data_IF_253528954891
#
_entry.id   IF_253528954891
#
_cell.length_a   1.000
_cell.length_b   1.000
_cell.length_c   1.000
_cell.angle_alpha   90.00
_cell.angle_beta   90.00
_cell.angle_gamma   90.00
#
_symmetry.space_group_name_H-M   'P 1'
#
loop_
_entity.id
_entity.type
_entity.pdbx_description
1 polymer ?
#
# COMPACT_ATOMS: atom_id res chain seq x y z
N UNK A 1 -19.84 -1.16 -1.12
CA UNK A 1 -18.38 -0.09 -0.46
C UNK A 1 -18.23 -0.48 0.06
N UNK A 2 -16.64 0.38 0.13
CA UNK A 2 -15.56 0.07 1.32
C UNK A 2 -15.80 1.25 1.94
N UNK A 3 -15.76 1.01 3.13
CA UNK A 3 -15.53 2.17 4.61
C UNK A 3 -14.51 1.93 5.30
N UNK A 4 -13.04 3.22 5.13
CA UNK A 4 -12.03 2.80 5.48
C UNK A 4 -11.08 3.98 6.21
N UNK A 5 -10.76 3.93 7.20
CA UNK A 5 -10.50 5.10 7.95
C UNK A 5 -9.44 5.83 7.35
N UNK A 6 -8.84 7.01 7.54
CA UNK A 6 -7.73 7.21 6.84
C UNK A 6 -7.04 8.21 7.80
N UNK A 7 -5.73 8.42 8.15
CA UNK A 7 -5.06 9.16 9.35
C UNK A 7 -3.81 9.64 8.38
N UNK A 8 -3.03 10.90 8.84
CA UNK A 8 -1.98 11.54 8.43
C UNK A 8 -1.22 10.90 8.72
N UNK A 9 -1.24 10.00 9.84
CA UNK A 9 -0.59 9.42 10.89
C UNK A 9 -0.29 7.91 10.67
N UNK A 10 -1.10 7.36 9.49
CA UNK A 10 -0.43 6.18 8.65
C UNK A 10 0.66 5.93 7.48
N UNK A 11 0.61 7.22 6.58
CA UNK A 11 1.85 7.50 5.83
C UNK A 11 2.71 8.62 6.43
N UNK A 12 2.74 8.41 7.44
CA UNK A 12 4.12 9.50 8.10
C UNK A 12 5.53 9.30 7.84
N UNK A 13 6.08 9.92 7.09
CA UNK A 13 7.56 9.39 6.96
C UNK A 13 8.53 8.81 8.10
N UNK A 14 7.77 9.48 9.23
CA UNK A 14 8.58 8.70 10.29
C UNK A 14 7.87 7.97 10.93
N UNK A 15 6.57 7.76 11.14
CA UNK A 15 5.79 7.03 11.75
C UNK A 15 4.82 6.09 10.57
N UNK A 16 4.59 5.07 10.92
CA UNK A 16 3.61 4.48 10.26
C UNK A 16 3.20 3.36 10.76
N UNK A 17 1.45 3.79 10.58
CA UNK A 17 0.77 2.70 11.73
C UNK A 17 0.35 1.95 10.37
N UNK A 18 1.00 1.14 9.63
CA UNK A 18 0.19 0.61 8.56
C UNK A 18 -0.62 -0.71 9.17
N UNK A 19 -1.47 -1.02 8.19
CA UNK A 19 -2.49 -2.20 9.06
C UNK A 19 -3.11 -2.19 10.26
N UNK A 20 -2.81 -0.98 10.96
CA UNK A 20 -3.93 -0.75 12.16
C UNK A 20 -5.35 -0.36 11.86
N UNK A 21 -5.60 0.18 11.13
CA UNK A 21 -6.69 1.15 10.50
C UNK A 21 -7.25 0.33 10.18
N UNK A 22 -8.68 0.29 10.74
CA UNK A 22 -9.84 -0.39 10.69
C UNK A 22 -10.86 -0.31 8.93
N UNK A 23 -10.73 -1.33 8.72
CA UNK A 23 -11.40 -1.27 6.18
C UNK A 23 -12.96 -2.16 7.04
N UNK A 24 -14.13 -1.97 6.58
CA UNK A 24 -15.59 -2.56 6.48
C UNK A 24 -15.99 -3.16 4.80
N UNK A 25 -15.76 -3.69 4.52
CA UNK A 25 -16.37 -4.67 3.46
C UNK A 25 -17.13 -5.89 4.13
N UNK A 26 -17.89 -5.80 2.75
CA UNK A 26 -18.66 -5.34 1.96
C UNK A 26 -19.71 -4.49 2.65
N UNK A 27 -19.92 -3.11 2.64
CA UNK A 27 -21.58 -2.24 3.28
C UNK A 27 -22.20 -2.12 1.81
N UNK A 28 -23.40 -2.63 2.45
CA UNK A 28 -24.26 -2.01 0.99
C UNK A 28 -25.25 -1.27 1.65
N UNK A 29 -26.34 -0.57 0.83
CA UNK A 29 -27.30 0.37 1.46
C UNK A 29 -27.15 1.73 2.31
N UNK A 30 -27.93 3.04 2.00
CA UNK A 30 -26.86 4.01 2.78
C UNK A 30 -27.13 4.31 4.49
N UNK A 31 -28.33 3.55 4.60
CA UNK A 31 -27.68 3.16 6.63
C UNK A 31 -26.66 2.51 7.11
N UNK A 32 -26.56 1.68 6.38
CA UNK A 32 -25.50 0.45 6.67
C UNK A 32 -24.12 1.35 6.51
N UNK A 33 -23.67 2.68 5.38
CA UNK A 33 -22.91 3.36 5.28
C UNK A 33 -22.84 3.98 5.67
N UNK A 34 -23.47 4.54 6.64
CA UNK A 34 -23.68 5.81 7.50
C UNK A 34 -22.97 5.26 8.98
N UNK A 35 -23.91 3.80 9.20
CA UNK A 35 -23.33 2.89 10.79
C UNK A 35 -21.64 2.57 10.67
N UNK A 36 -21.33 2.63 9.35
CA UNK A 36 -19.89 1.75 9.33
C UNK A 36 -18.98 3.01 9.36
N UNK A 37 -19.28 4.04 8.67
CA UNK A 37 -18.81 5.32 8.85
C UNK A 37 -18.43 5.53 10.47
N UNK A 38 -19.47 5.80 11.05
CA UNK A 38 -19.68 5.84 12.71
C UNK A 38 -18.46 4.34 13.56
N UNK A 39 -18.77 3.58 12.86
CA UNK A 39 -18.20 2.32 13.76
C UNK A 39 -16.45 2.35 13.12
N UNK A 40 -16.04 2.70 11.69
CA UNK A 40 -14.39 3.05 11.76
C UNK A 40 -13.60 4.16 12.27
N UNK A 41 -14.79 5.23 11.81
CA UNK A 41 -14.18 6.31 12.57
C UNK A 41 -13.87 5.98 14.54
N UNK A 42 -14.83 5.59 15.05
CA UNK A 42 -14.72 5.04 16.66
C UNK A 42 -13.63 4.10 17.02
N UNK A 43 -13.23 3.28 16.10
CA UNK A 43 -12.43 1.66 15.79
C UNK A 43 -10.94 2.77 15.79
N UNK A 44 -10.97 3.38 14.79
CA UNK A 44 -9.46 4.56 14.43
C UNK A 44 -9.50 5.09 15.46
N UNK A 45 -9.87 6.21 16.23
CA UNK A 45 -9.51 6.86 17.50
C UNK A 45 -9.10 5.91 18.68
N UNK A 46 -9.82 4.93 19.06
CA UNK A 46 -9.01 3.24 19.92
C UNK A 46 -8.08 3.14 19.49
N UNK A 47 -7.85 2.99 18.14
CA UNK A 47 -6.35 2.67 17.80
C UNK A 47 -5.07 3.44 17.70
N UNK A 48 -5.59 4.64 17.42
CA UNK A 48 -4.67 5.83 17.48
C UNK A 48 -4.22 6.06 18.66
N UNK A 49 -5.38 6.30 19.84
CA UNK A 49 -4.83 5.94 21.10
C UNK A 49 -3.72 5.35 21.70
N UNK A 50 -4.52 3.93 21.74
CA UNK A 50 -3.42 2.83 21.86
C UNK A 50 -1.77 3.07 21.22
N UNK A 51 -1.64 3.28 20.27
CA UNK A 51 -0.68 3.56 19.47
C UNK A 51 0.29 4.51 20.02
N UNK A 52 -0.41 6.03 20.79
CA UNK A 52 0.36 7.38 21.36
C UNK A 52 0.54 6.53 22.25
N UNK A 53 0.28 5.63 23.54
CA UNK A 53 0.69 5.33 24.99
C UNK A 53 1.55 4.71 24.84
N UNK A 54 1.81 3.36 23.86
CA UNK A 54 2.85 2.52 23.77
C UNK A 54 4.02 2.85 22.94
N UNK A 55 4.35 3.90 22.40
CA UNK A 55 5.37 5.09 21.79
C UNK A 55 5.96 5.93 22.73
N UNK A 56 4.60 6.41 23.92
CA UNK A 56 5.38 7.65 24.90
C UNK A 56 5.46 7.09 25.78
N UNK A 57 5.81 5.50 26.67
CA UNK A 57 6.92 4.79 27.33
C UNK A 57 7.99 5.00 26.90
N UNK A 58 8.48 5.34 25.98
CA UNK A 58 9.86 4.69 25.27
C UNK A 58 11.22 5.86 25.57
N UNK A 59 10.97 7.57 25.53
CA UNK A 59 11.81 8.38 25.39
C UNK A 59 11.83 9.58 26.41
N UNK A 60 12.60 9.81 27.23
CA UNK A 60 12.95 10.48 27.85
C UNK A 60 12.87 12.44 27.64
N UNK A 61 12.16 13.13 27.98
CA UNK A 61 11.97 14.48 27.73
C UNK A 61 13.02 15.05 27.30
N UNK A 62 12.00 15.91 26.35
CA UNK A 62 12.73 16.88 25.56
C UNK A 62 11.46 18.27 25.02
N UNK A 63 12.04 19.55 25.61
CA UNK A 63 10.69 20.86 25.06
C UNK A 63 10.02 20.73 23.95
N UNK A 64 9.04 20.84 23.65
CA UNK A 64 8.28 21.17 22.87
C UNK A 64 8.68 22.72 22.47
N UNK A 65 8.82 22.40 20.83
CA UNK A 65 9.01 23.43 19.35
C UNK A 65 7.75 23.66 19.49
N UNK A 66 7.54 24.48 19.64
CA UNK A 66 5.94 25.04 18.95
C UNK A 66 6.16 25.18 17.56
N UNK A 67 5.56 24.91 16.58
CA UNK A 67 5.29 24.71 15.58
C UNK A 67 4.33 25.83 14.78
N UNK A 68 4.38 26.95 14.29
CA UNK A 68 3.52 28.31 14.22
C UNK A 68 2.82 27.46 13.06
N UNK A 69 1.98 28.59 12.34
CA UNK A 69 0.86 28.77 11.68
C UNK A 69 0.62 28.34 10.78
N UNK A 70 0.74 26.99 10.14
CA UNK A 70 1.43 26.52 8.71
C UNK A 70 1.92 25.41 8.54
N UNK A 71 2.09 24.38 9.38
CA UNK A 71 1.65 22.79 9.23
C UNK A 71 0.59 22.40 9.70
N UNK A 72 0.10 21.48 8.89
CA UNK A 72 -1.09 20.49 9.33
C UNK A 72 -0.88 19.93 10.66
N UNK A 73 -1.61 20.40 11.47
CA UNK A 73 -1.33 20.69 13.24
C UNK A 73 -2.66 19.69 13.83
N UNK A 74 -1.73 18.52 13.95
CA UNK A 74 -2.38 17.96 15.21
C UNK A 74 -3.15 16.64 15.37
N UNK A 75 -2.20 16.00 16.04
CA UNK A 75 -2.67 14.33 16.42
C UNK A 75 -3.97 14.54 17.57
N UNK A 76 -5.23 15.17 17.10
CA UNK A 76 -6.36 15.63 18.10
C UNK A 76 -7.46 15.80 18.04
N UNK A 77 -7.71 15.69 16.01
CA UNK A 77 -9.03 15.88 15.55
C UNK A 77 -9.33 14.22 14.71
N UNK A 78 -10.65 14.41 14.73
CA UNK A 78 -11.59 13.02 14.25
C UNK A 78 -11.12 12.42 13.20
N UNK A 79 -11.06 11.44 13.10
CA UNK A 79 -9.98 10.39 12.07
C UNK A 79 -11.11 10.51 10.91
N UNK A 80 -10.55 10.97 9.43
CA UNK A 80 -11.46 10.90 8.46
C UNK A 80 -12.01 9.43 8.15
N UNK A 81 -12.71 9.00 7.37
CA UNK A 81 -13.17 7.99 6.49
C UNK A 81 -13.37 8.27 5.28
N UNK A 82 -12.99 7.55 4.36
CA UNK A 82 -13.31 7.57 3.28
C UNK A 82 -13.96 6.07 2.65
N UNK A 83 -15.29 6.32 1.99
CA UNK A 83 -16.45 5.63 1.62
C UNK A 83 -15.71 5.15 0.07
N UNK A 84 -15.63 4.04 -0.69
CA UNK A 84 -15.46 4.42 -2.06
C UNK A 84 -16.23 2.71 -2.63
N UNK A 85 -16.52 3.08 -3.52
CA UNK A 85 -16.48 1.91 -4.20
C UNK A 85 -16.12 0.37 -4.37
N UNK A 86 -17.06 -0.57 -3.96
CA UNK A 86 -16.02 -1.61 -3.87
C UNK A 86 -15.47 -2.50 -5.50
N UNK A 87 -14.67 -2.91 -5.73
CA UNK A 87 -14.17 -3.75 -6.79
C UNK A 87 -14.80 -5.19 -6.54
N UNK A 88 -15.71 -6.30 -7.46
CA UNK A 88 -15.64 -7.08 -7.33
C UNK A 88 -14.79 -7.79 -7.79
N UNK A 89 -14.00 -8.61 -7.29
CA UNK A 89 -12.36 -8.94 -7.16
C UNK A 89 -12.38 -10.28 -8.06
N UNK A 90 -11.69 -10.51 -9.02
CA UNK A 90 -11.22 -11.40 -9.32
C UNK A 90 -10.17 -11.97 -8.86
N UNK A 91 -8.96 -11.33 -8.70
CA UNK A 91 -7.82 -11.22 -7.71
C UNK A 91 -7.64 -10.03 -7.26
N UNK A 92 -6.66 -9.57 -6.22
CA UNK A 92 -5.92 -8.31 -5.18
C UNK A 92 -4.66 -8.10 -5.31
N UNK A 93 -3.70 -7.72 -4.59
CA UNK A 93 -2.78 -7.29 -4.03
C UNK A 93 -2.03 -6.35 -4.01
N UNK A 94 -0.56 -6.49 -3.67
CA UNK A 94 0.44 -5.02 -3.90
C UNK A 94 1.11 -5.23 -5.26
N UNK A 95 1.61 -3.70 -5.28
CA UNK A 95 3.00 -3.54 -6.14
C UNK A 95 3.58 -2.90 -5.52
N UNK A 96 4.89 -2.87 -5.40
CA UNK A 96 5.81 -2.30 -5.04
C UNK A 96 7.02 -1.49 -6.82
N UNK A 97 7.04 -0.47 -6.54
CA UNK A 97 7.82 0.41 -7.78
C UNK A 97 9.14 -0.13 -7.62
N UNK A 98 9.86 0.01 -6.32
CA UNK A 98 11.26 -0.73 -5.77
C UNK A 98 11.14 -2.28 -5.38
N UNK A 99 11.91 -3.14 -5.56
CA UNK A 99 11.74 -4.34 -4.61
C UNK A 99 12.08 -4.30 -3.48
N UNK A 100 11.71 -4.80 -2.06
CA UNK A 100 11.31 -4.21 -0.95
C UNK A 100 12.41 -5.24 -0.33
N UNK A 101 12.94 -6.47 -1.02
CA UNK A 101 14.34 -6.80 -0.25
C UNK A 101 15.44 -6.39 -0.59
N UNK A 102 15.83 -6.41 -2.05
CA UNK A 102 17.12 -5.93 -2.82
C UNK A 102 17.14 -4.61 -2.70
N UNK A 103 16.13 -3.67 -3.00
CA UNK A 103 16.41 -2.36 -3.05
C UNK A 103 16.35 -1.91 -4.44
N UNK A 104 16.40 -2.79 -5.51
CA UNK A 104 16.43 -2.31 -6.32
C UNK A 104 15.05 -1.79 -7.33
N UNK A 105 15.53 -0.21 -7.84
CA UNK A 105 15.01 0.24 -8.76
C UNK A 105 14.14 -0.20 -9.77
N UNK A 106 15.02 -0.94 -10.60
CA UNK A 106 14.46 -1.52 -12.04
C UNK A 106 13.63 -2.31 -12.41
N UNK A 107 12.87 -2.51 -10.68
CA UNK A 107 11.92 -4.35 -10.81
C UNK A 107 10.38 -3.70 -9.66
N UNK A 108 9.98 -3.81 -10.44
CA UNK A 108 8.08 -3.83 -9.59
C UNK A 108 7.95 -5.01 -9.54
N UNK A 109 8.02 -5.22 -8.37
CA UNK A 109 7.32 -6.05 -7.57
C UNK A 109 5.91 -6.52 -7.69
N UNK A 110 5.17 -7.77 -8.12
CA UNK A 110 3.91 -7.44 -8.40
C UNK A 110 3.29 -8.68 -7.36
N UNK A 111 2.61 -8.85 -6.26
CA UNK A 111 2.30 -9.83 -5.27
C UNK A 111 0.23 -9.82 -5.88
N UNK A 112 0.11 -11.11 -6.05
CA UNK A 112 -1.20 -11.31 -6.41
C UNK A 112 -2.07 -12.70 -5.75
N UNK A 113 -3.06 -12.21 -4.84
CA UNK A 113 -4.21 -13.67 -4.65
C UNK A 113 -5.56 -13.52 -4.84
N UNK A 114 -5.87 -14.66 -4.89
CA UNK A 114 -7.45 -14.63 -5.66
C UNK A 114 -8.21 -14.27 -4.72
N UNK A 115 -9.61 -13.50 -4.75
CA UNK A 115 -10.56 -13.04 -4.54
C UNK A 115 -10.09 -11.71 -4.11
N UNK A 116 -11.03 -11.18 -3.12
CA UNK A 116 -10.59 -10.12 -2.56
C UNK A 116 -9.64 -9.48 -1.44
N UNK A 117 -8.70 -8.46 -1.75
CA UNK A 117 -7.77 -8.45 -1.13
C UNK A 117 -7.05 -8.11 0.39
N UNK A 118 -8.29 -8.00 1.07
CA UNK A 118 -8.57 -8.50 2.45
C UNK A 118 -7.75 -9.51 3.10
N UNK A 119 -7.51 -10.80 2.29
CA UNK A 119 -7.15 -12.09 2.90
C UNK A 119 -5.39 -11.76 2.29
N UNK A 120 -5.07 -10.79 1.63
CA UNK A 120 -3.77 -10.34 1.60
C UNK A 120 -2.77 -9.37 2.83
N UNK A 121 -3.97 -8.47 2.59
CA UNK A 121 -3.43 -7.55 3.63
C UNK A 121 -3.79 -7.61 5.12
N UNK A 122 -4.15 -9.02 5.50
CA UNK A 122 -4.58 -9.70 6.83
C UNK A 122 -3.10 -11.01 7.17
N UNK A 123 -2.95 -11.27 5.74
CA UNK A 123 -1.52 -11.81 6.11
C UNK A 123 -1.81 -13.19 5.72
N UNK A 124 -3.43 -13.89 5.90
CA UNK A 124 -3.97 -15.19 5.99
C UNK A 124 -3.39 -16.21 4.45
N UNK A 125 -3.53 -15.32 3.62
CA UNK A 125 -2.63 -15.80 2.19
C UNK A 125 -1.45 -15.60 1.74
N UNK A 126 -0.70 -16.31 1.41
CA UNK A 126 0.49 -16.18 0.72
C UNK A 126 0.59 -16.02 -0.20
N UNK A 127 0.59 -14.40 -1.04
CA UNK A 127 0.41 -14.49 -2.44
C UNK A 127 1.57 -15.12 -3.69
N UNK A 128 1.21 -15.39 -4.67
CA UNK A 128 1.77 -15.29 -5.75
C UNK A 128 2.51 -14.21 -6.14
N UNK A 129 4.05 -13.95 -6.54
CA UNK A 129 4.53 -12.69 -7.05
C UNK A 129 5.13 -13.44 -8.11
N UNK A 130 5.39 -12.28 -9.21
CA UNK A 130 5.79 -11.71 -10.21
C UNK A 130 6.61 -10.56 -10.08
N UNK A 131 8.15 -10.64 -10.78
CA UNK A 131 9.38 -9.72 -11.02
C UNK A 131 8.80 -9.06 -12.30
N UNK A 132 8.86 -7.72 -12.52
CA UNK A 132 8.66 -7.09 -13.90
C UNK A 132 9.39 -6.09 -14.35
N UNK A 133 10.28 -5.91 -15.06
CA UNK A 133 11.70 -4.81 -15.08
C UNK A 133 10.59 -3.87 -15.60
N UNK A 134 11.46 -2.56 -15.30
CA UNK A 134 10.36 -1.08 -16.00
C UNK A 134 10.93 -1.14 -17.47
N UNK A 135 11.49 -1.89 -18.47
CA UNK A 135 12.11 -1.82 -19.60
C UNK A 135 11.24 -2.85 -19.99
N UNK A 136 10.53 -4.16 -19.81
CA UNK A 136 9.55 -5.26 -19.97
C UNK A 136 8.30 -4.31 -19.58
N UNK A 137 8.16 -3.58 -18.47
CA UNK A 137 6.49 -2.63 -18.46
C UNK A 137 6.62 -2.03 -19.84
N UNK A 138 7.57 -1.39 -20.18
CA UNK A 138 7.18 -0.48 -21.41
C UNK A 138 7.29 -1.08 -22.56
N UNK A 139 8.30 -2.14 -22.50
CA UNK A 139 7.91 -2.74 -23.86
C UNK A 139 6.82 -3.98 -24.16
N UNK A 140 6.16 -3.95 -22.85
CA UNK A 140 4.79 -4.98 -23.01
C UNK A 140 5.36 -6.27 -23.06
N UNK A 141 6.59 -6.83 -22.45
CA UNK A 141 7.18 -8.16 -22.27
C UNK A 141 6.78 -8.71 -21.18
N UNK A 142 6.43 -9.93 -21.57
CA UNK A 142 6.54 -10.64 -20.30
C UNK A 142 7.45 -11.66 -20.08
N UNK A 143 7.67 -11.93 -19.01
CA UNK A 143 8.42 -12.98 -18.14
C UNK A 143 7.73 -14.31 -17.64
N UNK A 144 8.24 -15.55 -17.54
CA UNK A 144 7.71 -16.41 -16.19
C UNK A 144 7.33 -15.73 -14.69
N UNK A 145 6.27 -16.26 -14.25
CA UNK A 145 6.28 -15.83 -13.00
C UNK A 145 5.16 -16.15 -12.10
N UNK A 146 5.32 -16.49 -10.54
CA UNK A 146 4.92 -17.79 -9.94
C UNK A 146 3.35 -16.87 -10.16
N UNK A 147 3.05 -15.83 -9.95
CA UNK A 147 1.38 -15.15 -9.92
C UNK A 147 0.28 -15.52 -10.75
N UNK A 148 1.08 -15.99 -12.51
CA UNK A 148 0.36 -16.47 -13.35
C UNK A 148 -0.26 -17.65 -13.18
N UNK A 149 -0.63 -18.13 -11.89
CA UNK A 149 -1.93 -19.06 -11.30
C UNK A 149 -2.95 -18.06 -11.19
N UNK A 150 -3.13 -16.60 -10.69
CA UNK A 150 -3.98 -16.23 -10.40
C UNK A 150 -4.36 -14.71 -10.99
N UNK A 151 -3.22 -14.57 -11.84
CA UNK A 151 -3.25 -12.94 -12.74
C UNK A 151 -2.17 -13.67 -13.96
N UNK A 152 -3.40 -13.01 -14.99
CA UNK A 152 -2.63 -13.57 -16.23
C UNK A 152 -1.60 -12.13 -16.78
N UNK A 153 -0.39 -12.58 -17.24
CA UNK A 153 0.71 -11.80 -17.74
C UNK A 153 0.54 -10.41 -18.26
N UNK A 154 -0.19 -10.42 -18.76
CA UNK A 154 -1.03 -8.97 -19.71
C UNK A 154 -1.41 -7.89 -18.48
N UNK A 155 -2.35 -8.89 -17.57
CA UNK A 155 -2.75 -7.92 -16.18
C UNK A 155 -1.80 -7.65 -15.29
N UNK A 156 -0.48 -8.65 -15.27
CA UNK A 156 0.40 -8.18 -14.41
C UNK A 156 1.34 -7.20 -15.11
N UNK A 157 1.16 -6.62 -16.23
CA UNK A 157 1.81 -5.53 -17.27
C UNK A 157 1.01 -4.45 -17.03
N UNK A 158 -0.41 -4.69 -16.86
CA UNK A 158 -1.18 -3.30 -16.40
C UNK A 158 -1.13 -3.33 -15.00
N UNK A 159 -1.22 -3.87 -13.97
CA UNK A 159 -0.51 -3.34 -12.64
C UNK A 159 1.29 -2.82 -12.52
N UNK A 160 2.02 -3.46 -13.05
CA UNK A 160 3.21 -2.87 -13.23
C UNK A 160 2.74 -1.41 -13.50
N UNK A 161 2.69 -1.57 -14.68
CA UNK A 161 2.35 0.12 -15.51
C UNK A 161 1.22 1.02 -14.77
N UNK A 162 0.74 0.45 -13.58
CA UNK A 162 -0.45 1.18 -12.58
C UNK A 162 0.72 1.75 -11.76
N UNK A 163 1.20 0.76 -11.20
CA UNK A 163 1.91 1.52 -10.29
C UNK A 163 3.30 2.05 -10.64
N UNK A 164 3.57 1.91 -11.71
CA UNK A 164 4.42 3.33 -12.00
C UNK A 164 4.05 4.42 -12.47
N UNK A 165 3.05 4.88 -12.49
CA UNK A 165 1.93 6.07 -12.99
C UNK A 165 2.21 6.52 -11.62
N UNK A 166 1.53 5.79 -10.53
CA UNK A 166 1.46 6.10 -9.10
C UNK A 166 2.74 6.60 -8.47
N UNK A 167 3.53 5.96 -8.85
CA UNK A 167 4.87 6.51 -8.26
C UNK A 167 5.44 7.76 -9.55
N UNK A 168 5.20 7.84 -10.52
CA UNK A 168 5.46 9.39 -11.19
C UNK A 168 4.42 10.50 -10.64
N UNK A 169 3.44 9.86 -10.06
CA UNK A 169 2.32 11.18 -9.24
C UNK A 169 3.41 11.66 -7.98
N UNK A 170 3.73 10.45 -7.10
CA UNK A 170 4.14 10.30 -6.07
C UNK A 170 5.33 11.12 -5.86
N UNK A 171 6.15 10.79 -7.26
CA UNK A 171 7.68 11.80 -7.06
C UNK A 171 8.70 10.38 -6.50
N UNK A 172 8.22 9.53 -5.79
CA UNK A 172 9.24 8.32 -5.34
C UNK A 172 8.34 7.08 -5.10
N UNK A 173 9.17 5.94 -5.22
CA UNK A 173 8.97 4.93 -5.26
C UNK A 173 7.55 4.50 -4.51
N UNK A 174 6.53 3.45 -4.38
CA UNK A 174 4.91 3.45 -4.49
C UNK A 174 5.29 2.06 -3.89
N UNK A 175 4.27 2.04 -2.95
CA UNK A 175 3.62 0.87 -2.73
C UNK A 175 2.13 0.59 -3.38
N UNK A 176 1.83 0.15 -4.01
CA UNK A 176 0.25 0.05 -4.60
C UNK A 176 -0.45 -1.35 -4.03
N UNK A 177 -1.58 -0.40 -3.55
CA UNK A 177 -2.76 -1.86 -3.52
C UNK A 177 -3.84 -1.54 -4.52
N UNK A 178 -4.22 -2.95 -5.10
CA UNK A 178 -4.61 -2.89 -6.48
C UNK A 178 -5.91 -4.35 -6.47
N UNK A 179 -6.86 -4.38 -7.40
CA UNK A 179 -7.52 -4.72 -7.68
C UNK A 179 -8.02 -5.40 -8.93
N UNK A 180 -7.70 -6.65 -9.82
CA UNK A 180 -8.02 -6.80 -11.12
C UNK A 180 -9.78 -7.25 -10.98
N UNK A 181 -10.67 -6.79 -11.36
CA UNK A 181 -12.28 -6.55 -11.17
C UNK A 181 -13.08 -6.12 -11.56
N UNK A 182 -14.46 -6.49 -11.77
CA UNK A 182 -15.46 -4.97 -11.85
C UNK A 182 -16.21 -4.21 -10.99
N UNK A 183 -15.80 -3.27 -11.82
CA UNK A 183 -16.44 -1.77 -11.49
C UNK A 183 -17.46 -1.07 -12.09
N UNK A 184 -18.74 -1.08 -12.21
CA UNK A 184 -20.02 -0.65 -12.95
C UNK A 184 -20.00 -1.10 -14.26
N UNK A 185 -19.98 -2.18 -14.41
CA UNK A 185 -19.70 -3.18 -15.57
C UNK A 185 -18.19 -3.62 -16.39
N UNK A 186 -17.71 -2.19 -15.66
CA UNK A 186 -15.74 -2.57 -16.30
C UNK A 186 -15.01 -3.46 -15.83
N UNK A 187 -14.43 -3.84 -16.54
CA UNK A 187 -13.35 -5.20 -15.67
C UNK A 187 -11.82 -4.40 -16.32
N UNK A 188 -11.18 -3.74 -15.24
CA UNK A 188 -10.43 -3.15 -15.34
C UNK A 188 -9.35 -3.78 -14.13
N UNK A 189 -7.75 -3.31 -13.95
CA UNK A 189 -7.05 -2.83 -13.00
C UNK A 189 -7.40 -1.77 -12.16
N UNK A 190 -7.60 -2.01 -10.97
CA UNK A 190 -7.95 -0.46 -10.32
C UNK A 190 -6.98 -0.31 -9.33
N UNK A 191 -6.50 1.15 -9.20
CA UNK A 191 -5.38 1.45 -7.96
C UNK A 191 -6.67 1.53 -6.73
N UNK A 192 -6.22 0.65 -5.80
CA UNK A 192 -7.20 1.13 -4.80
C UNK A 192 -6.28 1.77 -3.65
N UNK A 193 -5.12 2.08 -3.02
CA UNK A 193 -4.45 2.95 -2.34
C UNK A 193 -2.77 3.00 -3.25
N UNK A 194 -2.64 4.07 -3.06
CA UNK A 194 -0.85 4.16 -3.23
C UNK A 194 -0.12 5.20 -1.95
N UNK A 195 0.75 4.40 -2.17
CA UNK A 195 1.66 4.97 -0.50
C UNK A 195 3.24 4.83 -0.95
N UNK A 196 3.43 6.31 -0.58
CA UNK A 196 5.03 6.07 -0.98
C UNK A 196 6.32 4.73 -0.04
N UNK A 197 7.06 4.13 -0.26
CA UNK A 197 7.81 2.98 0.37
C UNK A 197 8.79 4.12 1.10
N UNK A 198 9.02 4.03 2.34
CA UNK A 198 9.65 4.40 3.34
C UNK A 198 10.63 3.73 4.16
N UNK A 199 10.58 2.41 3.54
CA UNK A 199 11.57 1.59 3.87
C UNK A 199 12.77 0.50 3.32
N UNK A 200 12.65 1.39 2.09
CA UNK A 200 13.71 0.65 1.39
C UNK A 200 15.33 0.38 1.79
N UNK A 201 16.03 -0.73 1.68
CA UNK A 201 17.08 -1.44 1.90
C UNK A 201 18.01 -0.14 1.18
N UNK A 202 19.11 0.33 2.07
CA UNK A 202 19.73 1.42 1.27
C UNK A 202 20.95 -0.08 0.49
N UNK A 203 21.06 0.50 -0.79
CA UNK A 203 22.30 -0.32 -1.51
C UNK A 203 23.45 -0.21 -0.59
N UNK A 204 23.64 -1.22 -0.78
CA UNK A 204 25.34 -1.54 -0.17
C UNK A 204 26.45 -1.20 -0.81
N UNK A 205 26.65 0.04 -0.69
CA UNK A 205 27.72 0.42 -1.80
C UNK A 205 28.82 -0.84 -2.34
N UNK A 206 29.16 -1.14 -2.88
CA UNK A 206 30.19 -1.98 -3.49
C UNK A 206 29.43 -3.09 -4.22
N UNK A 207 27.84 -3.39 -4.45
CA UNK A 207 27.38 -4.87 -4.43
C UNK A 207 27.85 -4.97 -5.78
N UNK A 208 27.80 -3.90 -7.08
CA UNK A 208 27.82 -4.18 -8.25
C UNK A 208 29.43 -3.75 -8.79
N UNK A 209 30.24 -4.13 -7.69
CA UNK A 209 32.25 -3.92 -8.12
C UNK A 209 32.12 -5.57 -8.36
N UNK A 210 32.70 -6.39 -9.34
CA UNK A 210 32.90 -7.70 -9.51
C UNK A 210 34.27 -7.83 -8.37
N UNK A 211 33.27 -8.69 -7.11
CA UNK A 211 34.73 -9.00 -6.75
C UNK A 211 36.38 -10.14 -7.10
N UNK A 212 36.99 -9.16 -7.45
CA UNK A 212 38.40 -9.78 -8.03
C UNK A 212 38.74 -10.26 -7.20
N UNK A 213 38.96 -11.92 -7.03
CA UNK A 213 39.64 -12.74 -6.23
C UNK A 213 41.15 -12.46 -7.03
N UNK A 214 42.31 -12.00 -6.23
CA UNK A 214 43.39 -11.89 -6.68
C UNK A 214 44.31 -13.38 -6.17
N UNK A 215 45.06 -13.90 -6.90
CA UNK A 215 45.39 -15.43 -6.68
C UNK A 215 45.94 -16.00 -5.49
#
# INVERSE_FOLDING_TARGET
MAVRASSPAEDGLLRSAAGLLPTLLPVTGADDVLAAVVAVRRSAEGALAGYDLTEGSGGAGGPGVAGGPGGAGGAGGPCPVLVQLLVDAECAGVAFTAHPVTGSPDDVLVEAAAGLGDAVSAGMVVPAAVQVTRSDAGAGVVRRGAAYEVLSPEAALEVARTALRAEALLGRPADVEWALGTVAGRREVWCLQARPITTLPQPCPGADEPVRWAP
#
